data_IF_351610354819
#
_entry.id   IF_351610354819
#
_cell.length_a   1.000
_cell.length_b   1.000
_cell.length_c   1.000
_cell.angle_alpha   90.00
_cell.angle_beta   90.00
_cell.angle_gamma   90.00
#
_symmetry.space_group_name_H-M   'P 1'
#
loop_
_entity.id
_entity.type
_entity.pdbx_description
1 polymer ?
#
# COMPACT_ATOMS: atom_id res chain seq x y z
N UNK A 1 2.27 10.03 -21.31
CA UNK A 1 2.40 8.95 -20.46
C UNK A 1 3.11 9.74 -19.19
N UNK A 2 4.37 9.46 -19.22
CA UNK A 2 5.61 10.02 -18.10
C UNK A 2 5.43 10.70 -17.67
N UNK A 3 4.81 12.06 -18.20
CA UNK A 3 4.47 13.08 -17.40
C UNK A 3 3.30 13.27 -16.68
N UNK A 4 2.46 12.09 -16.67
CA UNK A 4 1.08 12.22 -16.31
C UNK A 4 1.16 11.15 -14.88
N UNK A 5 1.96 10.28 -15.07
CA UNK A 5 2.01 9.65 -13.97
C UNK A 5 3.37 10.15 -12.66
N UNK A 6 3.85 11.34 -13.10
CA UNK A 6 4.73 11.92 -11.95
C UNK A 6 4.05 12.84 -11.50
N UNK A 7 2.86 13.59 -12.49
CA UNK A 7 1.72 14.28 -11.59
C UNK A 7 1.16 13.79 -10.72
N UNK A 8 0.41 12.76 -11.13
CA UNK A 8 -0.54 11.42 -9.91
C UNK A 8 0.27 11.05 -8.75
N UNK A 9 1.53 10.93 -9.08
CA UNK A 9 2.49 10.60 -7.52
C UNK A 9 2.83 11.56 -6.59
N UNK A 10 3.09 12.76 -7.17
CA UNK A 10 3.39 14.30 -6.24
C UNK A 10 1.93 14.78 -6.06
N UNK A 11 0.95 14.69 -6.57
CA UNK A 11 -0.44 14.59 -5.81
C UNK A 11 -0.66 14.14 -4.72
N UNK A 12 -0.53 12.34 -4.72
CA UNK A 12 -0.93 11.77 -3.43
C UNK A 12 0.01 11.99 -2.71
N UNK A 13 1.53 12.06 -2.43
CA UNK A 13 2.08 12.52 -1.84
C UNK A 13 1.64 14.02 -1.02
N UNK A 14 1.29 14.60 -1.46
CA UNK A 14 0.75 16.32 -1.35
C UNK A 14 -0.64 16.21 -0.05
N UNK A 15 -1.75 14.98 -1.17
CA UNK A 15 -2.60 14.58 -0.63
C UNK A 15 -2.78 14.05 0.70
N UNK A 16 -1.81 13.17 0.77
CA UNK A 16 -0.94 12.31 2.37
C UNK A 16 -0.60 13.29 3.40
N UNK A 17 0.34 13.91 3.07
CA UNK A 17 0.53 14.71 4.00
C UNK A 17 -0.04 15.72 4.45
N UNK A 18 -1.37 16.71 3.22
CA UNK A 18 -1.78 17.41 3.85
C UNK A 18 -3.20 16.50 4.61
N UNK A 19 -3.50 15.93 4.54
CA UNK A 19 -4.43 14.82 5.59
C UNK A 19 -3.88 14.70 6.96
N UNK A 20 -2.39 13.92 6.81
CA UNK A 20 -1.66 13.58 8.31
C UNK A 20 -1.38 14.72 8.91
N UNK A 21 -0.93 15.92 8.41
CA UNK A 21 -1.21 17.02 9.26
C UNK A 21 -2.25 18.12 9.47
N UNK A 22 -3.30 18.20 8.72
CA UNK A 22 -4.68 17.92 10.08
C UNK A 22 -5.16 17.20 10.74
N UNK A 23 -5.15 16.00 10.73
CA UNK A 23 -5.43 14.66 11.74
C UNK A 23 -4.64 15.64 12.85
N UNK A 24 -2.94 15.77 12.82
CA UNK A 24 -2.58 15.85 14.06
C UNK A 24 -2.81 16.90 14.68
N UNK A 25 -3.38 18.13 13.84
CA UNK A 25 -3.56 19.24 14.06
C UNK A 25 -4.84 18.99 14.92
N UNK A 26 -5.79 18.22 14.51
CA UNK A 26 -7.22 17.75 15.09
C UNK A 26 -6.66 17.41 16.40
N UNK A 27 -6.01 16.11 16.41
CA UNK A 27 -5.52 15.48 17.80
C UNK A 27 -5.16 16.34 19.03
N UNK A 28 -4.18 16.98 18.49
CA UNK A 28 -3.37 18.18 19.46
C UNK A 28 -5.10 19.40 20.06
N UNK A 29 -5.89 19.86 18.85
CA UNK A 29 -6.57 20.52 19.44
C UNK A 29 -7.94 20.06 20.38
N UNK A 30 -8.06 18.62 19.98
CA UNK A 30 -8.85 17.99 20.87
C UNK A 30 -8.21 17.55 22.16
N UNK A 31 -6.77 17.17 22.26
CA UNK A 31 -6.04 17.36 23.61
C UNK A 31 -6.25 18.24 24.60
N UNK A 32 -6.29 19.77 23.90
CA UNK A 32 -6.19 21.09 24.74
C UNK A 32 -7.82 21.29 25.43
N UNK A 33 -8.78 20.85 24.25
CA UNK A 33 -10.01 20.94 24.56
C UNK A 33 -10.41 19.71 25.49
N UNK A 34 -10.21 18.83 25.81
CA UNK A 34 -10.36 17.81 26.66
C UNK A 34 -9.47 17.83 27.94
N UNK A 35 -8.65 18.63 27.99
CA UNK A 35 -7.82 19.39 29.37
C UNK A 35 -8.59 20.91 30.14
N UNK A 36 -9.33 21.61 28.80
CA UNK A 36 -10.51 22.52 29.52
C UNK A 36 -11.60 22.09 29.92
N UNK A 37 -11.98 20.72 29.25
CA UNK A 37 -13.23 20.47 29.73
C UNK A 37 -13.38 19.66 30.57
N UNK A 38 -12.20 18.65 31.37
CA UNK A 38 -11.67 18.10 32.43
C UNK A 38 -11.66 19.42 33.48
N UNK A 39 -11.37 20.19 33.43
CA UNK A 39 -11.12 21.20 34.34
C UNK A 39 -13.10 22.24 34.51
N UNK A 40 -13.62 21.84 33.42
CA UNK A 40 -15.07 22.52 33.93
C UNK A 40 -15.61 21.77 34.28
N UNK A 41 -15.42 20.18 34.31
CA UNK A 41 -16.36 18.89 34.69
C UNK A 41 -16.21 18.71 36.46
N UNK A 42 -14.57 19.26 36.48
CA UNK A 42 -14.44 19.36 38.11
C UNK A 42 -15.18 20.09 38.59
N UNK A 43 -15.09 21.35 38.48
CA UNK A 43 -16.05 22.51 38.74
C UNK A 43 -17.44 22.65 38.73
N UNK A 44 -17.64 21.95 37.96
CA UNK A 44 -19.27 21.62 37.78
C UNK A 44 -19.87 20.92 38.62
N UNK A 45 -19.03 19.18 38.58
CA UNK A 45 -19.56 17.93 39.33
C UNK A 45 -20.47 17.35 38.40
N UNK A 46 -20.68 18.12 37.56
CA UNK A 46 -22.34 17.56 37.18
C UNK A 46 -21.86 16.10 36.08
N UNK A 47 -23.25 14.94 36.15
CA UNK A 47 -23.14 14.34 35.67
C UNK A 47 -22.56 14.28 33.86
N UNK A 48 -23.26 15.55 33.42
CA UNK A 48 -23.58 15.59 32.44
C UNK A 48 -22.17 15.66 31.54
N UNK A 49 -21.55 16.80 32.10
CA UNK A 49 -20.15 17.16 31.93
C UNK A 49 -18.88 16.03 31.55
N UNK A 50 -19.04 14.86 32.34
CA UNK A 50 -18.26 13.72 32.32
C UNK A 50 -18.72 12.86 31.26
N UNK A 51 -20.19 13.16 31.16
CA UNK A 51 -20.73 12.76 29.34
C UNK A 51 -20.38 13.01 28.25
N UNK A 52 -20.25 14.27 28.39
CA UNK A 52 -19.51 15.04 27.14
C UNK A 52 -17.98 15.13 27.06
N UNK A 53 -17.34 14.66 28.23
CA UNK A 53 -15.69 14.37 28.39
C UNK A 53 -15.38 13.23 27.34
N UNK A 54 -16.31 11.80 27.89
CA UNK A 54 -16.26 10.98 27.20
C UNK A 54 -16.55 11.05 25.24
N UNK A 55 -17.41 11.17 25.36
CA UNK A 55 -18.17 11.86 24.20
C UNK A 55 -16.70 12.41 22.87
N UNK A 56 -16.29 13.62 23.57
CA UNK A 56 -14.73 14.17 23.34
C UNK A 56 -13.49 13.38 23.57
N UNK A 57 -13.52 12.45 24.16
CA UNK A 57 -12.22 11.44 24.25
C UNK A 57 -12.20 10.29 23.17
N UNK A 58 -13.73 10.05 22.73
CA UNK A 58 -13.94 9.07 21.60
C UNK A 58 -13.88 9.52 20.63
N UNK A 59 -13.87 10.86 20.09
CA UNK A 59 -13.67 11.67 19.25
C UNK A 59 -12.16 11.43 19.12
N UNK A 60 -11.57 12.34 19.90
CA UNK A 60 -10.03 11.88 19.44
C UNK A 60 -9.66 10.94 19.35
N UNK A 61 -9.96 9.83 20.30
CA UNK A 61 -9.64 8.36 19.90
C UNK A 61 -9.55 8.05 18.38
N UNK A 62 -10.49 8.19 17.41
CA UNK A 62 -11.56 8.21 16.70
C UNK A 62 -10.46 8.53 15.33
N UNK A 63 -10.22 9.91 15.78
CA UNK A 63 -9.04 10.62 14.82
C UNK A 63 -7.17 10.21 14.64
N UNK A 64 -7.18 9.89 16.11
CA UNK A 64 -5.86 8.57 16.42
C UNK A 64 -5.87 7.85 15.57
N UNK A 65 -6.68 6.90 15.70
CA UNK A 65 -6.74 5.29 14.50
C UNK A 65 -7.35 5.69 12.93
N UNK A 66 -7.86 7.16 12.84
CA UNK A 66 -7.76 7.27 11.12
C UNK A 66 -6.29 8.31 11.04
N UNK A 67 -5.56 8.21 11.69
CA UNK A 67 -4.40 8.74 11.61
C UNK A 67 -3.05 7.70 11.08
N UNK A 68 -3.41 6.68 12.36
CA UNK A 68 -2.93 5.04 12.35
C UNK A 68 -2.92 4.45 11.02
N UNK A 69 -4.41 4.65 10.32
CA UNK A 69 -4.68 3.64 9.37
C UNK A 69 -4.20 4.54 7.91
N UNK A 70 -3.94 5.58 8.16
CA UNK A 70 -3.44 6.46 6.78
C UNK A 70 -2.32 5.92 6.63
N UNK A 71 -1.60 5.91 7.62
CA UNK A 71 0.05 5.63 7.63
C UNK A 71 -0.30 4.20 7.59
N UNK A 72 -0.82 3.45 7.69
CA UNK A 72 -0.82 1.87 7.48
C UNK A 72 -1.01 2.15 5.67
N UNK A 73 -1.95 2.69 5.22
CA UNK A 73 -2.36 2.93 3.49
C UNK A 73 -1.09 2.82 2.91
N UNK A 74 -0.28 4.44 3.54
CA UNK A 74 0.83 4.50 2.83
C UNK A 74 1.75 3.93 2.61
N UNK A 75 1.95 2.71 4.20
CA UNK A 75 2.85 2.13 3.89
C UNK A 75 2.57 0.65 2.62
N UNK A 76 1.41 0.30 2.73
CA UNK A 76 0.69 -0.59 2.37
C UNK A 76 1.12 -0.60 0.59
N UNK A 77 1.08 0.97 -0.13
CA UNK A 77 0.99 1.51 -1.19
C UNK A 77 2.55 1.23 -1.52
N UNK A 78 3.48 1.90 -0.68
CA UNK A 78 4.66 1.93 -1.26
C UNK A 78 5.51 0.26 -1.07
N UNK A 79 4.90 -0.70 0.00
CA UNK A 79 5.34 -2.43 0.02
C UNK A 79 4.88 -2.81 -1.20
N UNK A 80 3.06 -2.61 -2.09
CA UNK A 80 3.09 -3.05 -2.65
C UNK A 80 3.25 -2.78 -4.41
N UNK A 81 4.07 -1.30 -4.06
CA UNK A 81 5.38 -1.49 -5.03
C UNK A 81 6.56 -1.96 -5.32
N UNK A 82 6.91 -2.82 -4.39
CA UNK A 82 8.18 -3.88 -4.29
C UNK A 82 7.61 -5.04 -5.62
N UNK A 83 7.97 -4.84 -6.87
CA UNK A 83 7.95 -5.62 -7.69
C UNK A 83 8.67 -7.17 -7.53
N UNK A 84 8.26 -8.08 -6.76
CA UNK A 84 8.61 -9.19 -6.51
C UNK A 84 9.13 -9.34 -7.95
N UNK A 85 10.60 -9.70 -8.64
CA UNK A 85 11.27 -10.13 -9.39
C UNK A 85 11.78 -11.17 -8.90
N UNK A 86 10.85 -12.16 -9.77
CA UNK A 86 11.09 -13.71 -9.75
C UNK A 86 11.89 -13.79 -10.52
N UNK A 87 13.52 -13.61 -10.53
CA UNK A 87 14.54 -13.75 -11.06
C UNK A 87 14.88 -15.17 -11.09
N UNK A 88 14.56 -16.03 -12.25
CA UNK A 88 15.15 -17.72 -12.79
C UNK A 88 16.65 -17.54 -12.57
N UNK A 89 17.33 -16.94 -11.90
CA UNK A 89 18.67 -16.99 -10.98
C UNK A 89 19.24 -18.32 -11.25
N UNK A 90 19.83 -19.10 -12.11
CA UNK A 90 20.51 -20.30 -12.25
C UNK A 90 21.77 -20.31 -11.76
N UNK A 91 22.00 -20.81 -10.43
CA UNK A 91 23.23 -21.64 -9.56
C UNK A 91 23.80 -22.58 -10.07
N UNK A 92 24.81 -22.46 -10.77
CA UNK A 92 25.38 -23.70 -11.10
C UNK A 92 26.39 -23.36 -12.11
N UNK A 93 26.94 -24.54 -12.92
CA UNK A 93 28.36 -24.33 -13.47
C UNK A 93 27.87 -23.96 -15.15
N UNK A 94 28.38 -23.13 -16.33
CA UNK A 94 28.43 -22.66 -17.35
C UNK A 94 28.24 -24.24 -18.31
N UNK A 95 28.30 -25.21 -17.62
CA UNK A 95 28.52 -26.39 -18.69
C UNK A 95 26.87 -26.90 -18.12
N UNK A 96 26.31 -27.02 -17.01
CA UNK A 96 24.67 -26.99 -16.80
C UNK A 96 24.09 -26.34 -17.35
N UNK A 97 24.13 -24.88 -17.20
CA UNK A 97 23.42 -24.07 -18.38
C UNK A 97 22.99 -24.64 -20.19
N UNK A 98 24.63 -24.98 -20.45
CA UNK A 98 24.43 -25.04 -21.58
C UNK A 98 23.86 -26.79 -22.11
N UNK A 99 23.41 -27.71 -21.04
CA UNK A 99 22.82 -28.62 -20.81
C UNK A 99 21.35 -28.54 -20.89
N UNK A 100 21.01 -27.91 -19.90
CA UNK A 100 19.75 -27.35 -19.87
C UNK A 100 18.78 -26.53 -21.21
N UNK A 101 19.92 -25.75 -21.73
CA UNK A 101 19.48 -25.06 -22.97
C UNK A 101 19.41 -25.96 -24.28
N UNK A 102 20.34 -27.07 -24.38
CA UNK A 102 20.30 -27.78 -25.52
C UNK A 102 19.11 -28.46 -25.39
N UNK A 103 18.89 -29.01 -24.22
CA UNK A 103 17.55 -29.63 -23.65
C UNK A 103 16.18 -29.51 -23.94
N UNK A 104 16.05 -28.15 -23.84
CA UNK A 104 14.81 -27.27 -23.84
C UNK A 104 14.68 -27.05 -26.06
N UNK A 105 16.40 -26.57 -26.65
CA UNK A 105 15.90 -26.82 -28.11
C UNK A 105 15.93 -28.02 -28.42
N UNK A 106 15.82 -29.29 -27.61
CA UNK A 106 15.39 -30.32 -28.96
C UNK A 106 13.68 -31.14 -28.67
N UNK A 107 12.85 -30.20 -27.37
CA UNK A 107 11.13 -30.36 -27.85
C UNK A 107 10.90 -29.60 -28.43
N UNK A 108 11.55 -28.77 -29.15
CA UNK A 108 10.98 -27.71 -30.18
C UNK A 108 10.79 -28.14 -31.30
N UNK A 109 11.36 -29.09 -31.60
CA UNK A 109 11.31 -30.16 -33.14
C UNK A 109 10.48 -30.89 -32.97
N UNK A 110 9.47 -31.27 -32.42
CA UNK A 110 8.15 -31.99 -32.95
C UNK A 110 7.06 -31.27 -33.33
N UNK A 111 7.48 -30.84 -34.32
CA UNK A 111 5.79 -30.34 -35.06
C UNK A 111 6.73 -31.41 -36.31
N UNK A 112 5.68 -32.34 -36.72
CA UNK A 112 5.73 -33.22 -37.39
C UNK A 112 4.28 -32.83 -38.86
N UNK A 113 4.83 -32.19 -39.94
CA UNK A 113 4.29 -32.07 -40.87
C UNK A 113 4.34 -32.94 -41.70
N UNK A 114 3.92 -33.81 -41.78
CA UNK A 114 4.10 -34.87 -43.21
C UNK A 114 2.95 -34.01 -44.46
N UNK A 115 4.11 -34.33 -45.37
CA UNK A 115 2.96 -33.47 -46.45
C UNK A 115 2.42 -34.39 -47.31
N UNK A 116 1.03 -34.25 -47.21
CA UNK A 116 0.53 -34.76 -48.63
C UNK A 116 0.45 -34.22 -49.92
N UNK A 117 0.99 -35.37 -50.70
CA UNK A 117 1.18 -35.12 -52.17
C UNK A 117 -0.09 -34.75 -52.35
N UNK A 118 0.05 -33.65 -53.01
CA UNK A 118 -1.64 -33.17 -54.29
C UNK A 118 -1.03 -34.13 -55.45
N UNK A 119 -0.77 -35.43 -55.82
CA UNK A 119 -1.12 -35.40 -57.13
C UNK A 119 -2.01 -34.89 -57.94
N UNK A 120 -1.57 -34.18 -58.68
CA UNK A 120 -2.69 -33.18 -60.12
C UNK A 120 -2.64 -34.39 -61.05
N UNK A 121 -3.60 -34.71 -61.74
CA UNK A 121 -4.15 -35.66 -62.73
C UNK A 121 -5.88 -35.46 -62.95
#
# INVERSE_FOLDING_TARGET
MAKQLQRDSDNLQIDYEYTRDNLRELIEKGKDSLDLAMRIAEETEHPRAIEVLGQMLRSVTDTNDKLMDLNKKKADVEEGSKKVTNNNLFIGSTTELQRILKQNKKEEQLIDVTPKEKDSG
#
